data_IF_040282072561
#
_entry.id   IF_040282072561
#
_cell.length_a   1.000
_cell.length_b   1.000
_cell.length_c   1.000
_cell.angle_alpha   90.00
_cell.angle_beta   90.00
_cell.angle_gamma   90.00
#
_symmetry.space_group_name_H-M   'P 1'
#
loop_
_entity.id
_entity.type
_entity.pdbx_description
1 polymer ?
#
# COMPACT_ATOMS: atom_id res chain seq x y z
N UNK A 1 12.64 -5.08 -14.69
CA UNK A 1 13.08 -6.73 -13.66
C UNK A 1 11.95 -6.17 -12.22
N UNK A 2 11.24 -6.10 -12.15
CA UNK A 2 10.71 -5.88 -10.73
C UNK A 2 11.18 -7.01 -9.94
N UNK A 3 12.19 -6.49 -8.72
CA UNK A 3 12.63 -7.44 -7.73
C UNK A 3 11.78 -8.15 -7.04
N UNK A 4 11.86 -9.47 -7.26
CA UNK A 4 11.22 -10.57 -6.25
C UNK A 4 11.94 -10.38 -4.98
N UNK A 5 13.00 -9.59 -4.29
CA UNK A 5 13.36 -9.44 -3.43
C UNK A 5 12.66 -8.90 -2.16
N UNK A 6 11.71 -8.16 -2.56
CA UNK A 6 10.60 -6.94 -1.73
C UNK A 6 9.32 -7.66 -1.26
N UNK A 7 9.16 -8.56 -1.52
CA UNK A 7 7.66 -9.69 -1.03
C UNK A 7 8.31 -9.94 0.87
N UNK A 8 7.76 -8.83 1.26
CA UNK A 8 7.60 -9.06 2.59
C UNK A 8 6.21 -9.65 3.11
N UNK A 9 5.89 -10.41 4.25
CA UNK A 9 4.94 -11.96 5.02
C UNK A 9 3.90 -10.47 4.63
N UNK A 10 2.92 -11.30 5.28
CA UNK A 10 1.62 -10.58 5.46
C UNK A 10 1.35 -9.72 7.04
N UNK A 11 2.47 -10.52 7.86
CA UNK A 11 2.20 -9.91 9.15
C UNK A 11 3.40 -8.87 9.40
N UNK A 12 4.57 -8.64 8.43
CA UNK A 12 5.51 -7.70 8.31
C UNK A 12 4.81 -5.98 7.61
N UNK A 13 4.04 -7.06 6.47
CA UNK A 13 2.95 -5.88 5.69
C UNK A 13 2.44 -4.96 6.64
N UNK A 14 1.47 -6.07 7.34
CA UNK A 14 0.59 -5.39 8.81
C UNK A 14 1.47 -4.56 9.76
N UNK A 15 2.28 -4.84 10.19
CA UNK A 15 3.11 -4.03 11.14
C UNK A 15 3.35 -2.77 10.28
N UNK A 16 3.90 -2.62 9.13
CA UNK A 16 4.53 -1.05 8.60
C UNK A 16 3.16 -0.55 8.09
N UNK A 17 2.27 -1.10 7.54
CA UNK A 17 0.48 -0.52 7.62
C UNK A 17 0.25 0.11 8.80
N UNK A 18 -0.17 -0.45 9.54
CA UNK A 18 -0.28 -0.08 11.35
C UNK A 18 -0.03 0.98 11.60
N UNK A 19 1.90 1.53 11.33
CA UNK A 19 2.46 2.70 11.84
C UNK A 19 2.21 3.74 10.77
N UNK A 20 2.34 2.88 9.49
CA UNK A 20 2.15 4.38 8.59
C UNK A 20 0.84 5.29 8.55
N UNK A 21 -0.52 4.41 8.71
CA UNK A 21 -1.95 4.64 8.54
C UNK A 21 -1.75 5.25 10.03
N UNK A 22 -0.98 5.27 11.17
CA UNK A 22 -1.25 5.58 12.28
C UNK A 22 -0.31 7.37 12.61
N UNK A 23 0.29 7.63 11.85
CA UNK A 23 1.18 8.53 11.56
C UNK A 23 0.00 9.30 10.53
N UNK A 24 -0.28 8.67 9.48
CA UNK A 24 -1.22 9.63 8.51
C UNK A 24 -2.62 9.89 9.18
N UNK A 25 -3.41 8.82 10.34
CA UNK A 25 -4.73 9.48 10.66
C UNK A 25 -4.36 10.10 11.99
N UNK A 26 -2.68 10.55 12.55
CA UNK A 26 -2.63 11.89 13.47
C UNK A 26 -2.32 13.05 12.99
N UNK A 27 -2.17 13.42 11.52
CA UNK A 27 -1.95 13.90 11.00
C UNK A 27 -3.18 14.74 10.62
N UNK A 28 -4.30 13.62 10.38
CA UNK A 28 -5.67 14.28 10.03
C UNK A 28 -5.69 13.63 8.60
N UNK A 29 -5.42 13.04 8.10
CA UNK A 29 -5.51 12.42 7.46
C UNK A 29 -6.78 11.33 7.06
N UNK A 30 -7.56 11.06 6.63
CA UNK A 30 -8.26 9.90 6.03
C UNK A 30 -7.68 8.35 5.53
N UNK A 31 -7.49 7.81 6.23
CA UNK A 31 -6.72 6.29 5.29
C UNK A 31 -8.13 5.03 6.13
N UNK A 32 -8.50 4.45 4.41
CA UNK A 32 -9.65 4.03 4.70
C UNK A 32 -8.76 2.28 5.07
N UNK A 33 -9.78 1.51 5.30
CA UNK A 33 -9.33 0.05 4.80
C UNK A 33 -8.95 -0.28 3.69
N UNK A 34 -9.78 0.23 2.77
CA UNK A 34 -9.60 -0.01 1.34
C UNK A 34 -8.13 0.53 0.82
N UNK A 35 -7.91 1.60 1.32
CA UNK A 35 -6.18 2.19 1.49
C UNK A 35 -5.26 0.95 2.01
N UNK A 36 -5.01 0.79 2.39
CA UNK A 36 -4.72 -0.48 3.47
C UNK A 36 -4.49 -1.74 2.84
N UNK A 37 -5.91 -2.32 3.02
CA UNK A 37 -5.63 -3.37 1.79
C UNK A 37 -5.06 -2.54 0.38
N UNK A 38 -5.04 -2.16 -0.82
CA UNK A 38 -4.39 -2.23 -1.41
C UNK A 38 -3.00 -1.93 -1.81
N UNK A 39 -2.73 -0.91 -0.72
CA UNK A 39 -0.85 -1.15 0.07
C UNK A 39 -0.35 -1.96 -0.24
N UNK A 40 -1.16 -3.16 0.95
CA UNK A 40 -1.08 -4.44 1.38
C UNK A 40 -0.94 -5.33 0.01
N UNK A 41 -1.49 -5.28 -0.65
CA UNK A 41 -1.17 -6.51 -2.10
C UNK A 41 0.05 -6.30 -2.74
N UNK A 42 0.51 -4.99 -2.48
CA UNK A 42 1.34 -4.52 -3.42
C UNK A 42 2.81 -5.25 -2.88
N UNK A 43 2.70 -4.70 -1.63
CA UNK A 43 3.66 -5.63 -0.87
C UNK A 43 3.91 -6.61 -0.51
N UNK A 44 2.98 -7.69 -0.79
CA UNK A 44 3.17 -8.97 -0.79
C UNK A 44 3.36 -9.87 -2.40
N UNK A 45 2.97 -8.70 -2.81
CA UNK A 45 3.29 -8.82 -4.41
C UNK A 45 2.08 -9.66 -4.79
N UNK A 46 0.68 -9.68 -4.91
CA UNK A 46 -0.67 -10.06 -5.33
C UNK A 46 -0.72 -8.40 -6.24
N UNK A 47 -0.19 -7.65 -6.13
CA UNK A 47 0.19 -6.78 -7.00
C UNK A 47 1.01 -6.23 -6.89
N UNK A 48 1.11 -5.65 -8.53
CA UNK A 48 2.58 -5.32 -9.01
C UNK A 48 2.38 -3.32 -8.81
N UNK A 49 3.67 -2.84 -8.48
CA UNK A 49 3.81 -1.34 -8.43
C UNK A 49 3.41 -0.40 -9.45
N UNK A 50 3.60 -1.20 -11.16
CA UNK A 50 2.89 -0.60 -12.22
C UNK A 50 1.71 -0.49 -11.91
N UNK A 51 0.90 -1.96 -11.90
CA UNK A 51 -0.64 -1.65 -11.29
C UNK A 51 -1.12 -0.95 -9.94
N UNK A 52 -0.38 -0.94 -9.35
CA UNK A 52 -0.36 0.27 -7.99
C UNK A 52 -0.54 1.58 -8.64
N UNK A 53 0.03 2.27 -8.90
CA UNK A 53 0.52 3.78 -10.00
C UNK A 53 -0.29 3.86 -10.87
N UNK A 54 -0.85 2.90 -11.98
CA UNK A 54 -2.18 3.31 -12.87
C UNK A 54 -3.02 3.53 -12.03
N UNK A 55 -3.37 2.52 -11.05
CA UNK A 55 -4.49 2.72 -9.99
C UNK A 55 -5.11 4.16 -9.56
N UNK A 56 -3.47 4.46 -9.10
CA UNK A 56 -3.75 5.94 -8.34
C UNK A 56 -3.64 7.18 -9.56
N UNK A 57 -3.21 7.20 -10.57
CA UNK A 57 -3.64 7.76 -11.35
C UNK A 57 -4.65 8.22 -11.91
N UNK A 58 -5.83 6.73 -12.16
CA UNK A 58 -7.26 6.72 -12.66
C UNK A 58 -7.63 7.25 -11.27
N UNK A 59 -7.32 6.65 -10.14
CA UNK A 59 -8.40 7.52 -8.80
C UNK A 59 -8.43 8.95 -8.70
N UNK A 60 -7.06 9.75 -8.88
CA UNK A 60 -7.21 10.92 -9.18
C UNK A 60 -6.90 12.14 -10.17
N UNK A 61 -7.06 10.89 -11.48
CA UNK A 61 -6.91 11.82 -12.85
C UNK A 61 -5.88 12.75 -12.94
N UNK A 62 -4.50 12.01 -13.16
CA UNK A 62 -3.17 12.63 -12.83
C UNK A 62 -2.28 11.93 -13.86
#
# INVERSE_FOLDING_TARGET
>A
MTNLANRVSHEQANHAISYASHSLVTEGFDVTSEDENFVRSVLTGERTEAQFHQAIKRKFNV
#
